data_IF_485170439550
#
_entry.id   IF_485170439550
#
_cell.length_a   1.000
_cell.length_b   1.000
_cell.length_c   1.000
_cell.angle_alpha   90.00
_cell.angle_beta   90.00
_cell.angle_gamma   90.00
#
_symmetry.space_group_name_H-M   'P 1'
#
loop_
_entity.id
_entity.type
_entity.pdbx_description
1 polymer ?
#
# COMPACT_ATOMS: atom_id res chain seq x y z
N UNK A 1 27.32 40.07 -22.89
CA UNK A 1 26.01 40.30 -23.09
C UNK A 1 25.36 38.59 -24.04
N UNK A 2 25.35 37.45 -23.60
CA UNK A 2 24.54 36.76 -24.58
C UNK A 2 23.12 35.99 -22.90
N UNK A 3 22.94 36.28 -21.89
CA UNK A 3 21.90 35.43 -21.46
C UNK A 3 20.08 35.34 -22.07
N UNK A 4 19.88 36.46 -22.72
CA UNK A 4 18.80 36.65 -23.07
C UNK A 4 17.84 35.54 -24.25
N UNK A 5 18.96 35.53 -25.15
CA UNK A 5 19.05 34.25 -26.56
C UNK A 5 18.87 33.16 -25.93
N UNK A 6 19.88 32.51 -25.16
CA UNK A 6 19.64 31.20 -24.54
C UNK A 6 18.31 30.69 -23.39
N UNK A 7 17.70 31.79 -23.23
CA UNK A 7 16.73 31.60 -22.13
C UNK A 7 15.12 31.38 -23.27
N UNK A 8 15.18 32.76 -24.16
CA UNK A 8 14.52 32.63 -25.17
C UNK A 8 14.11 30.50 -25.76
N UNK A 9 15.40 30.38 -26.30
CA UNK A 9 15.16 29.08 -27.13
C UNK A 9 14.84 28.27 -25.89
N UNK A 10 15.01 28.26 -24.68
CA UNK A 10 14.82 27.33 -23.88
C UNK A 10 13.75 27.34 -23.41
N UNK A 11 12.49 28.48 -23.57
CA UNK A 11 11.36 28.58 -23.30
C UNK A 11 10.52 27.99 -24.45
N UNK A 12 11.35 28.34 -25.58
CA UNK A 12 10.10 27.87 -27.23
C UNK A 12 10.88 26.04 -26.83
N UNK A 13 11.43 25.43 -26.70
CA UNK A 13 11.86 24.01 -26.26
C UNK A 13 11.04 23.43 -25.41
N UNK A 14 10.76 24.23 -23.89
CA UNK A 14 9.66 23.39 -23.06
C UNK A 14 8.65 23.75 -23.59
N UNK A 15 8.09 25.09 -24.55
CA UNK A 15 6.35 24.87 -24.87
C UNK A 15 6.57 24.31 -25.67
N UNK A 16 7.52 23.43 -26.96
CA UNK A 16 7.12 22.60 -27.46
C UNK A 16 7.03 21.10 -27.23
N UNK A 17 7.65 20.78 -26.51
CA UNK A 17 7.69 19.35 -25.20
C UNK A 17 6.31 19.24 -24.73
N UNK A 18 5.81 20.67 -24.53
CA UNK A 18 4.72 20.37 -23.65
C UNK A 18 3.08 19.64 -24.80
N UNK A 19 3.70 20.07 -25.87
CA UNK A 19 2.50 19.76 -26.86
C UNK A 19 2.25 18.33 -27.10
N UNK A 20 0.95 18.44 -26.80
CA UNK A 20 0.65 16.53 -27.09
C UNK A 20 1.08 16.05 -27.77
N UNK A 21 1.68 14.72 -28.07
CA UNK A 21 1.66 13.58 -28.55
C UNK A 21 1.49 13.37 -30.08
N UNK A 22 1.99 14.14 -31.04
CA UNK A 22 1.20 14.20 -32.24
C UNK A 22 0.88 12.51 -32.75
N UNK A 23 0.03 12.57 -33.85
CA UNK A 23 -0.72 11.23 -34.56
C UNK A 23 0.47 10.29 -35.00
N UNK A 24 0.32 9.30 -34.29
CA UNK A 24 0.94 8.38 -35.07
C UNK A 24 2.06 7.15 -33.43
N UNK A 25 2.51 6.44 -33.52
CA UNK A 25 3.05 5.26 -32.57
C UNK A 25 3.95 6.31 -31.55
N UNK A 26 4.31 5.97 -30.62
CA UNK A 26 5.25 6.96 -29.97
C UNK A 26 5.73 5.25 -28.60
N UNK A 27 7.06 5.25 -28.24
CA UNK A 27 7.48 4.87 -27.51
C UNK A 27 7.43 5.90 -26.08
N UNK A 28 7.14 5.24 -24.93
CA UNK A 28 6.77 5.35 -23.88
C UNK A 28 7.79 3.84 -22.67
N UNK A 29 9.07 4.71 -22.54
CA UNK A 29 9.73 4.19 -21.21
C UNK A 29 9.28 4.20 -19.62
N UNK A 30 8.66 3.31 -18.90
CA UNK A 30 8.38 3.74 -17.59
C UNK A 30 9.21 2.71 -16.49
N UNK A 31 10.06 3.15 -16.12
CA UNK A 31 10.75 3.04 -14.98
C UNK A 31 10.16 2.33 -13.62
N UNK A 32 10.00 0.80 -13.70
CA UNK A 32 9.27 0.30 -12.40
C UNK A 32 10.39 0.24 -11.57
N UNK A 33 11.22 0.28 -11.29
CA UNK A 33 12.24 -0.07 -10.16
C UNK A 33 13.80 1.06 -10.86
N UNK A 34 13.99 1.82 -10.20
CA UNK A 34 14.69 2.32 -10.11
C UNK A 34 15.90 2.45 -10.15
N UNK A 35 16.26 1.19 -8.46
CA UNK A 35 17.28 0.96 -8.05
C UNK A 35 18.00 -0.29 -8.59
N UNK A 36 16.87 -1.05 -9.25
CA UNK A 36 17.80 -2.51 -9.91
C UNK A 36 17.68 -1.56 -11.62
N UNK A 37 17.17 -0.95 -11.81
CA UNK A 37 17.11 -0.18 -13.61
C UNK A 37 16.35 -1.00 -13.92
N UNK A 38 15.16 -1.12 -13.40
CA UNK A 38 14.11 -2.05 -14.21
C UNK A 38 13.22 -1.04 -14.95
N UNK A 39 13.44 -1.02 -16.24
CA UNK A 39 12.42 -0.35 -17.27
C UNK A 39 11.43 -1.56 -18.43
N UNK A 40 10.61 -0.72 -18.80
CA UNK A 40 9.73 -1.94 -19.74
C UNK A 40 9.14 -0.08 -21.04
N UNK A 41 8.87 -0.68 -22.05
CA UNK A 41 8.78 0.02 -22.89
C UNK A 41 6.87 -0.21 -23.37
N UNK A 42 6.24 0.77 -23.61
CA UNK A 42 4.76 0.75 -23.68
C UNK A 42 4.75 1.44 -25.13
N UNK A 43 3.93 1.12 -26.02
CA UNK A 43 3.32 1.27 -27.20
C UNK A 43 2.21 2.49 -27.13
N UNK A 44 2.00 3.65 -27.09
CA UNK A 44 1.04 4.65 -27.04
C UNK A 44 0.68 5.70 -28.34
N UNK A 45 -0.66 5.47 -28.56
CA UNK A 45 -0.84 6.83 -30.05
C UNK A 45 -0.94 8.38 -29.41
N UNK A 46 -0.42 9.05 -30.61
CA UNK A 46 -1.13 10.60 -30.45
C UNK A 46 -2.91 10.33 -30.02
N UNK A 47 -2.54 11.27 -28.27
CA UNK A 47 -3.26 11.39 -27.71
C UNK A 47 -3.99 10.91 -26.35
N UNK A 48 -3.31 9.77 -26.53
CA UNK A 48 -2.94 8.64 -25.43
C UNK A 48 -2.74 9.58 -24.09
N UNK A 49 -3.79 8.70 -22.76
CA UNK A 49 -3.49 9.33 -21.41
C UNK A 49 -2.91 8.81 -20.59
N UNK A 50 -2.35 8.99 -19.39
CA UNK A 50 -1.53 8.38 -18.31
C UNK A 50 -2.32 6.80 -18.53
N UNK A 51 -4.07 6.86 -17.98
CA UNK A 51 -4.48 5.77 -17.78
C UNK A 51 -4.17 4.55 -19.05
N UNK A 52 -4.33 4.94 -20.08
CA UNK A 52 -3.69 4.09 -21.16
C UNK A 52 -2.62 3.46 -21.16
N UNK A 53 -1.68 3.88 -20.50
CA UNK A 53 -0.36 3.35 -20.18
C UNK A 53 -0.35 2.49 -19.10
N UNK A 54 -0.99 2.86 -18.35
CA UNK A 54 -1.41 2.31 -17.11
C UNK A 54 -2.14 0.28 -17.26
N UNK A 55 -3.24 0.78 -18.22
CA UNK A 55 -3.71 -0.72 -18.70
C UNK A 55 -2.90 -1.58 -19.65
N UNK A 56 -2.12 -1.06 -20.29
CA UNK A 56 -0.99 -1.62 -21.16
C UNK A 56 -0.39 -2.38 -20.32
N UNK A 57 0.11 -1.59 -19.32
CA UNK A 57 1.73 -2.34 -18.36
C UNK A 57 0.95 -3.57 -17.72
N UNK A 58 -0.68 -2.89 -17.22
CA UNK A 58 -1.36 -3.62 -16.27
C UNK A 58 -1.39 -5.22 -17.18
N UNK A 59 -2.00 -4.86 -18.78
CA UNK A 59 -1.99 -6.46 -19.80
C UNK A 59 -0.80 -7.06 -19.81
N UNK A 60 0.63 -6.34 -19.93
CA UNK A 60 2.04 -6.79 -20.20
C UNK A 60 1.83 -8.09 -18.81
N UNK A 61 1.25 -7.46 -17.55
CA UNK A 61 1.86 -8.54 -16.10
C UNK A 61 0.85 -10.22 -16.97
N UNK A 62 1.71 -11.09 -16.99
CA UNK A 62 1.68 -12.44 -16.86
C UNK A 62 0.69 -13.10 -15.75
N UNK A 63 1.31 -12.32 -14.43
CA UNK A 63 0.44 -13.14 -13.26
C UNK A 63 -0.85 -12.26 -13.18
N UNK A 64 -0.91 -11.65 -13.56
CA UNK A 64 -2.63 -10.52 -13.66
C UNK A 64 -2.56 -10.14 -12.00
N UNK A 65 -1.30 -9.99 -11.54
CA UNK A 65 -1.47 -9.46 -10.26
C UNK A 65 -1.62 -7.63 -9.90
N UNK A 66 -0.68 -7.25 -10.80
CA UNK A 66 -0.80 -5.85 -11.21
C UNK A 66 -2.30 -4.96 -12.17
N UNK A 67 -3.15 -4.28 -11.48
CA UNK A 67 -4.32 -3.84 -11.76
C UNK A 67 -3.76 -2.47 -12.35
N UNK A 68 -4.31 -1.70 -13.27
CA UNK A 68 -4.31 -0.44 -13.83
C UNK A 68 -4.38 0.46 -12.32
N UNK A 69 -5.18 0.58 -11.76
CA UNK A 69 -5.30 1.42 -10.37
C UNK A 69 -4.59 0.72 -9.45
N UNK A 70 -4.02 0.48 -9.54
CA UNK A 70 -2.96 0.12 -8.45
C UNK A 70 -1.53 0.66 -9.31
N UNK A 71 -1.31 0.67 -9.97
CA UNK A 71 -0.17 1.85 -10.44
C UNK A 71 -0.21 3.42 -10.37
N UNK A 72 0.50 3.70 -9.57
CA UNK A 72 0.74 4.47 -9.38
C UNK A 72 1.82 5.52 -10.85
N UNK A 73 2.06 6.39 -11.52
CA UNK A 73 2.74 7.25 -12.54
C UNK A 73 3.12 8.83 -12.43
N UNK A 74 4.37 8.62 -12.26
CA UNK A 74 4.90 9.99 -12.13
C UNK A 74 5.47 10.62 -13.08
N UNK A 75 6.09 11.68 -13.86
CA UNK A 75 6.81 12.41 -14.95
C UNK A 75 8.25 12.43 -13.95
N UNK A 76 9.32 11.87 -14.87
CA UNK A 76 10.65 11.79 -14.55
C UNK A 76 11.35 13.76 -14.50
N UNK A 77 11.32 13.79 -13.58
CA UNK A 77 11.97 15.81 -13.56
C UNK A 77 13.08 15.29 -14.19
N UNK A 78 13.33 16.33 -15.18
CA UNK A 78 15.01 16.71 -15.59
C UNK A 78 15.87 16.89 -14.46
N UNK A 79 15.92 16.42 -13.29
CA UNK A 79 17.10 16.83 -12.48
C UNK A 79 16.80 16.07 -11.71
N UNK A 80 16.55 14.57 -11.51
CA UNK A 80 16.38 13.90 -11.09
C UNK A 80 15.57 13.92 -9.23
N UNK A 81 15.23 15.27 -9.59
CA UNK A 81 14.15 15.12 -8.61
C UNK A 81 13.14 14.47 -7.77
N UNK A 82 12.26 14.97 -7.11
CA UNK A 82 11.07 13.94 -6.32
C UNK A 82 10.05 13.76 -7.78
N UNK A 83 9.81 12.77 -8.05
CA UNK A 83 8.55 12.76 -9.13
C UNK A 83 7.14 13.12 -8.73
N UNK A 84 6.33 14.04 -9.53
CA UNK A 84 5.55 14.67 -9.49
C UNK A 84 4.20 13.32 -10.19
N UNK A 85 3.18 13.14 -9.20
CA UNK A 85 2.40 12.12 -10.02
C UNK A 85 1.62 12.67 -10.88
N UNK A 86 1.35 11.86 -11.65
CA UNK A 86 0.26 12.69 -12.73
C UNK A 86 -0.79 11.92 -12.61
N UNK A 87 -2.36 12.39 -12.92
CA UNK A 87 -3.64 12.32 -12.77
C UNK A 87 -3.97 11.54 -14.12
N UNK A 88 -4.65 10.41 -13.94
CA UNK A 88 -4.96 9.09 -14.94
C UNK A 88 -5.23 9.90 -16.67
N UNK A 89 -6.15 11.21 -16.09
CA UNK A 89 -6.41 12.00 -17.43
C UNK A 89 -5.74 13.20 -18.15
N UNK A 90 -4.33 13.01 -17.78
CA UNK A 90 -3.66 13.52 -18.10
C UNK A 90 -2.85 13.37 -19.74
N UNK A 91 -3.05 14.04 -20.50
CA UNK A 91 -2.69 13.79 -22.01
C UNK A 91 -1.42 13.78 -22.33
N UNK A 92 -0.78 12.26 -22.87
CA UNK A 92 1.06 12.23 -23.14
C UNK A 92 1.43 13.52 -23.34
N UNK A 93 2.47 13.85 -23.36
CA UNK A 93 3.59 15.24 -24.28
C UNK A 93 5.09 14.52 -24.33
N UNK A 94 5.27 14.95 -25.15
CA UNK A 94 6.45 15.22 -25.33
C UNK A 94 7.80 14.99 -23.80
N UNK A 95 7.01 15.22 -23.08
CA UNK A 95 7.69 15.68 -21.61
C UNK A 95 7.25 13.98 -20.94
N UNK A 96 6.42 13.37 -21.39
CA UNK A 96 6.14 12.24 -20.56
C UNK A 96 6.14 10.67 -21.84
N UNK A 97 7.68 11.17 -22.23
CA UNK A 97 7.61 9.46 -23.02
C UNK A 97 8.97 8.72 -21.57
N UNK A 98 9.30 9.60 -20.70
CA UNK A 98 9.75 8.75 -19.82
C UNK A 98 9.01 9.00 -18.25
N UNK A 99 8.52 7.45 -17.90
CA UNK A 99 7.77 8.14 -16.89
C UNK A 99 8.24 6.71 -15.73
N UNK A 100 8.31 7.43 -14.38
CA UNK A 100 8.58 6.31 -13.57
C UNK A 100 7.11 5.74 -12.64
N UNK A 101 7.18 4.57 -12.04
CA UNK A 101 6.15 3.84 -11.27
C UNK A 101 6.37 4.75 -9.76
N UNK A 102 5.39 5.20 -9.13
CA UNK A 102 5.52 5.79 -8.10
C UNK A 102 5.06 4.23 -7.41
N UNK A 103 6.30 3.54 -6.56
CA UNK A 103 6.04 2.53 -5.34
C UNK A 103 4.37 3.25 -5.18
N UNK A 104 3.24 2.66 -4.94
CA UNK A 104 2.87 2.86 -4.13
C UNK A 104 3.31 3.15 -2.50
N UNK A 105 3.17 4.31 -1.55
CA UNK A 105 3.37 4.00 -0.52
C UNK A 105 2.71 2.65 0.10
N UNK A 106 4.01 1.82 0.52
CA UNK A 106 3.06 0.33 1.05
C UNK A 106 1.99 1.36 2.05
N UNK A 107 1.17 1.63 1.66
CA UNK A 107 -0.22 0.93 2.45
C UNK A 107 -0.16 -0.76 2.83
N UNK A 108 -0.22 -0.87 4.31
CA UNK A 108 0.26 -1.64 4.63
C UNK A 108 -1.34 -2.98 4.08
N UNK A 109 -0.84 -3.04 2.97
CA UNK A 109 -1.73 -4.01 2.03
C UNK A 109 -1.16 -5.56 2.84
N UNK A 110 -0.73 -5.20 4.02
CA UNK A 110 -0.39 -6.32 5.23
C UNK A 110 -1.80 -6.93 4.99
N UNK A 111 -2.13 -8.08 4.36
CA UNK A 111 -3.91 -9.21 4.68
C UNK A 111 -4.00 -8.33 5.94
N UNK A 112 -5.59 -7.69 6.20
CA UNK A 112 -5.87 -7.58 7.26
C UNK A 112 -6.10 -8.84 7.97
N UNK A 113 -5.03 -9.14 9.08
CA UNK A 113 -4.22 -10.25 9.19
C UNK A 113 -5.49 -11.37 9.79
N UNK A 114 -6.24 -12.21 8.28
CA UNK A 114 -7.11 -12.76 8.65
C UNK A 114 -7.05 -14.11 9.18
N UNK A 115 -7.12 -14.57 11.20
CA UNK A 115 -6.31 -15.33 11.67
C UNK A 115 -6.62 -16.59 10.64
N UNK A 116 -5.41 -17.36 10.65
CA UNK A 116 -5.43 -18.16 9.29
C UNK A 116 -6.63 -19.02 9.55
N UNK A 117 -7.18 -19.42 8.58
CA UNK A 117 -8.36 -20.47 8.86
C UNK A 117 -8.01 -21.51 10.06
N UNK A 118 -8.59 -21.62 11.00
CA UNK A 118 -8.55 -22.44 11.95
C UNK A 118 -8.62 -23.79 11.45
N UNK A 119 -6.85 -24.59 10.73
CA UNK A 119 -7.68 -26.20 10.81
C UNK A 119 -9.04 -26.70 11.29
N UNK A 120 -9.91 -26.68 10.52
CA UNK A 120 -11.45 -27.15 11.01
C UNK A 120 -11.81 -28.75 10.88
N UNK A 121 -10.65 -29.46 10.87
CA UNK A 121 -10.46 -30.75 10.87
C UNK A 121 -8.90 -31.26 11.45
N UNK A 122 -8.64 -30.70 12.54
CA UNK A 122 -8.54 -31.45 13.66
C UNK A 122 -9.04 -31.58 14.84
N UNK A 123 -9.38 -32.96 15.13
CA UNK A 123 -10.58 -33.22 16.01
C UNK A 123 -9.92 -32.49 17.34
N UNK A 124 -10.71 -32.25 18.38
CA UNK A 124 -10.92 -32.43 19.35
C UNK A 124 -8.88 -32.77 19.99
N UNK A 125 -7.91 -31.09 20.36
CA UNK A 125 -6.84 -31.89 20.85
C UNK A 125 -7.19 -32.18 21.82
N UNK A 126 -6.10 -33.70 22.05
CA UNK A 126 -6.09 -34.09 23.20
C UNK A 126 -6.18 -33.55 24.25
N UNK A 127 -6.99 -33.71 25.46
CA UNK A 127 -6.86 -32.87 27.10
C UNK A 127 -5.70 -33.16 27.49
N UNK A 128 -4.54 -32.77 26.93
CA UNK A 128 -3.22 -32.61 27.30
C UNK A 128 -3.33 -31.27 28.52
N UNK A 129 -3.67 -31.12 29.22
CA UNK A 129 -2.98 -30.60 30.78
C UNK A 129 -2.49 -29.43 30.17
N UNK A 130 -3.05 -28.12 30.18
CA UNK A 130 -2.41 -26.95 29.25
C UNK A 130 -2.41 -26.46 30.89
N UNK A 131 -1.12 -26.42 30.97
CA UNK A 131 -0.04 -26.14 32.31
C UNK A 131 0.05 -24.46 31.67
N UNK A 132 -0.54 -23.48 32.62
CA UNK A 132 0.50 -22.34 32.88
C UNK A 132 0.60 -21.70 31.92
N UNK A 133 0.46 -21.66 30.54
CA UNK A 133 0.32 -20.51 29.42
C UNK A 133 -0.32 -19.18 29.06
N UNK A 134 -0.01 -18.47 30.44
CA UNK A 134 0.14 -16.94 30.11
C UNK A 134 -0.26 -16.03 28.78
N UNK A 135 -0.92 -15.63 28.74
CA UNK A 135 -0.64 -14.69 26.92
C UNK A 135 -0.40 -13.31 27.89
N UNK A 136 0.29 -12.76 27.08
CA UNK A 136 0.99 -11.42 27.43
C UNK A 136 0.10 -10.34 26.91
N UNK A 137 -0.26 -9.36 27.15
CA UNK A 137 -1.10 -7.91 26.20
C UNK A 137 0.23 -7.19 25.67
N UNK A 138 -0.07 -7.45 24.22
CA UNK A 138 1.09 -6.52 23.49
C UNK A 138 0.77 -5.47 22.85
N UNK A 139 -0.46 -5.08 22.63
CA UNK A 139 -1.67 -4.08 22.52
C UNK A 139 -1.98 -2.55 23.46
N UNK A 140 -2.35 -1.48 22.99
CA UNK A 140 -3.97 -0.67 23.62
C UNK A 140 -2.56 0.17 24.21
N UNK A 141 -1.25 0.67 23.96
CA UNK A 141 -0.54 1.60 24.73
C UNK A 141 -1.32 2.95 24.66
N UNK A 142 -1.66 3.81 23.30
CA UNK A 142 -2.05 4.68 22.97
C UNK A 142 -3.50 4.68 23.77
N UNK A 143 -4.30 4.27 24.31
CA UNK A 143 -5.66 4.02 24.82
C UNK A 143 -5.58 3.76 26.30
N UNK A 144 -4.29 3.55 26.72
CA UNK A 144 -4.81 3.50 27.74
C UNK A 144 -4.68 1.71 28.72
N UNK A 145 -4.36 0.68 27.57
CA UNK A 145 -4.23 -0.66 28.24
C UNK A 145 -6.37 -1.16 26.47
N UNK A 146 -6.25 -2.39 27.29
CA UNK A 146 -7.56 -2.82 25.99
C UNK A 146 -8.54 -3.09 27.23
N UNK A 147 -9.90 -2.64 26.99
CA UNK A 147 -10.90 -2.55 27.06
C UNK A 147 -11.65 -3.75 27.85
N UNK A 148 -12.26 -4.04 28.62
CA UNK A 148 -13.12 -4.85 29.46
C UNK A 148 -13.98 -4.94 29.66
N UNK A 149 -14.66 -6.00 29.38
CA UNK A 149 -16.27 -5.78 29.30
C UNK A 149 -16.87 -7.15 30.69
N UNK A 150 -17.82 -6.99 31.04
CA UNK A 150 -17.94 -7.76 32.20
C UNK A 150 -19.12 -9.23 31.45
N UNK A 151 -19.16 -9.21 30.00
CA UNK A 151 -19.93 -10.16 29.53
C UNK A 151 -19.45 -10.17 27.86
N UNK A 152 -19.58 -11.17 27.30
CA UNK A 152 -19.29 -11.79 25.95
C UNK A 152 -19.57 -10.55 24.50
N UNK A 153 -20.61 -10.15 24.87
CA UNK A 153 -21.34 -8.74 23.87
C UNK A 153 -20.46 -7.72 23.80
N UNK A 154 -20.61 -6.85 22.86
CA UNK A 154 -19.71 -5.78 22.80
C UNK A 154 -21.01 -4.27 23.60
N UNK A 155 -21.74 -4.84 24.03
CA UNK A 155 -23.01 -3.75 24.20
C UNK A 155 -23.02 -4.17 26.12
N UNK A 156 -22.37 -5.01 26.83
CA UNK A 156 -21.95 -5.06 28.17
C UNK A 156 -21.23 -4.31 28.47
N UNK A 157 -21.91 -4.35 29.59
CA UNK A 157 -20.88 -3.53 30.49
C UNK A 157 -19.33 -3.25 30.86
N UNK A 158 -18.95 -2.02 30.10
CA UNK A 158 -17.46 -1.85 30.33
C UNK A 158 -16.89 -1.90 31.92
N UNK A 159 -15.91 -2.60 32.05
CA UNK A 159 -15.70 -2.43 33.28
C UNK A 159 -14.68 -1.18 33.20
N UNK A 160 -14.39 -0.83 34.63
CA UNK A 160 -13.47 0.61 34.77
C UNK A 160 -11.95 0.33 34.50
N UNK A 161 -11.68 -1.17 34.29
CA UNK A 161 -10.32 -1.49 35.07
C UNK A 161 -10.04 -1.92 33.28
N UNK A 162 -8.91 -1.36 33.06
CA UNK A 162 -8.14 -1.88 31.31
C UNK A 162 -7.54 -3.16 31.90
N UNK A 163 -6.94 -3.80 31.00
CA UNK A 163 -5.39 -4.48 31.03
C UNK A 163 -4.83 -3.65 30.04
N UNK A 164 -3.33 -3.70 30.80
CA UNK A 164 -2.47 -2.70 30.40
C UNK A 164 -1.69 -3.60 29.93
N UNK A 165 -1.06 -3.30 29.16
CA UNK A 165 -0.03 -3.77 27.83
C UNK A 165 0.96 -4.24 29.10
N UNK A 166 1.47 -5.36 28.62
CA UNK A 166 2.28 -6.06 29.60
C UNK A 166 1.84 -7.41 30.56
N UNK A 167 0.42 -6.77 31.02
CA UNK A 167 0.18 -7.67 31.69
C UNK A 167 -0.46 -9.11 31.21
N UNK A 168 -0.15 -10.22 32.33
CA UNK A 168 -0.15 -11.31 31.54
C UNK A 168 -1.71 -12.06 32.58
N UNK A 169 -1.96 -12.55 31.05
CA UNK A 169 -3.61 -13.34 31.27
C UNK A 169 -3.69 -14.68 31.19
N UNK A 170 -4.48 -15.58 31.78
CA UNK A 170 -4.60 -17.28 31.62
C UNK A 170 -6.24 -17.24 30.87
N UNK A 171 -6.00 -17.91 29.89
CA UNK A 171 -7.19 -18.09 28.85
C UNK A 171 -8.07 -19.48 29.58
N UNK A 172 -9.24 -18.58 30.03
CA UNK A 172 -9.97 -19.69 30.39
C UNK A 172 -11.45 -20.18 29.86
N UNK A 173 -11.85 -19.68 28.69
CA UNK A 173 -12.37 -20.03 27.72
C UNK A 173 -12.43 -19.02 26.28
N UNK A 174 -11.99 -19.39 24.86
CA UNK A 174 -12.24 -18.43 23.88
C UNK A 174 -13.42 -18.92 23.30
N UNK A 175 -14.60 -17.93 22.94
CA UNK A 175 -15.48 -17.76 22.22
C UNK A 175 -15.47 -17.47 20.84
N UNK A 176 -15.13 -18.11 20.00
CA UNK A 176 -15.14 -17.35 18.40
C UNK A 176 -13.85 -16.36 18.36
N UNK A 177 -14.11 -14.71 18.42
CA UNK A 177 -12.96 -13.69 18.53
C UNK A 177 -13.27 -13.22 20.40
N UNK A 178 -13.75 -13.69 20.92
CA UNK A 178 -14.14 -13.16 22.68
C UNK A 178 -12.86 -13.85 23.53
N UNK A 179 -11.97 -13.98 24.23
CA UNK A 179 -11.45 -14.24 25.20
C UNK A 179 -11.68 -13.76 26.83
N UNK A 180 -12.24 -15.01 27.46
CA UNK A 180 -12.76 -15.23 28.83
C UNK A 180 -11.67 -15.50 29.15
N UNK A 181 -11.27 -14.53 30.24
CA UNK A 181 -9.39 -14.48 30.75
C UNK A 181 -9.75 -14.58 32.50
N UNK A 182 -8.47 -15.29 32.91
CA UNK A 182 -8.08 -14.61 34.73
C UNK A 182 -6.88 -14.11 34.61
N UNK A 183 -7.21 -12.68 35.11
CA UNK A 183 -5.44 -12.03 35.00
C UNK A 183 -4.70 -12.33 35.72
N UNK A 184 -3.39 -12.73 35.78
CA UNK A 184 -2.27 -13.26 36.47
C UNK A 184 -1.71 -12.33 36.86
N UNK A 185 -1.22 -11.55 36.10
CA UNK A 185 -0.22 -10.24 36.88
C UNK A 185 -0.58 -8.88 35.88
N UNK A 186 -0.10 -7.85 36.36
CA UNK A 186 -0.33 -6.14 35.09
C UNK A 186 -1.08 -5.34 35.86
N UNK A 187 -1.08 -4.32 36.77
CA UNK A 187 -2.05 -3.49 37.06
C UNK A 187 -2.53 -2.58 35.91
#
# INVERSE_FOLDING_TARGET
>A
PPPAAAAAAAAAEKAARRRPLATGEHEVVVTIDAALGLTMSVQVSGGSTVQDVKEKLAAEDATGATKADAIGLAAMGASGGKADPLPDATVLTYEYLRLQTLAAPAEENFPKAYPAPRPQDLGPPPASSVGDAGWVVVGGVDKGGILVRAGQATSSAQLPDRLATGSVVEEVALQGERLHYRRLTGA
#
